data_IF_182508720828
#
_entry.id   IF_182508720828
#
_cell.length_a   1.000
_cell.length_b   1.000
_cell.length_c   1.000
_cell.angle_alpha   90.00
_cell.angle_beta   90.00
_cell.angle_gamma   90.00
#
_symmetry.space_group_name_H-M   'P 1'
#
loop_
_entity.id
_entity.type
_entity.pdbx_description
1 polymer ?
#
# COMPACT_ATOMS: atom_id res chain seq x y z
N UNK A 1 -9.21 5.38 33.47
CA UNK A 1 -9.35 4.37 33.48
C UNK A 1 -8.18 4.31 32.56
N UNK A 2 -6.80 4.11 33.02
CA UNK A 2 -5.74 4.07 32.08
C UNK A 2 -5.80 2.88 30.90
N UNK A 3 -5.75 2.94 30.00
CA UNK A 3 -6.03 1.78 28.97
C UNK A 3 -5.09 0.62 28.97
N UNK A 4 -5.81 -0.22 29.00
CA UNK A 4 -4.18 -1.58 29.49
C UNK A 4 -3.16 -1.48 27.82
N UNK A 5 -3.88 -1.89 26.83
CA UNK A 5 -3.06 -1.55 25.52
C UNK A 5 -2.16 -0.14 25.49
N UNK A 6 -2.53 0.55 25.81
CA UNK A 6 -1.79 2.16 26.35
C UNK A 6 -0.18 1.44 26.61
N UNK A 7 -0.89 1.06 28.15
CA UNK A 7 0.29 0.48 28.65
C UNK A 7 1.26 -0.52 28.56
N UNK A 8 0.69 -1.56 27.54
CA UNK A 8 1.57 -2.54 26.87
C UNK A 8 3.06 -1.75 26.43
N UNK A 9 1.65 -0.99 25.42
CA UNK A 9 2.47 -0.16 24.31
C UNK A 9 3.98 0.61 25.16
N UNK A 10 3.51 1.23 25.83
CA UNK A 10 4.37 2.46 26.41
C UNK A 10 5.77 0.98 27.29
N UNK A 11 5.69 0.11 28.09
CA UNK A 11 6.47 -0.90 28.49
C UNK A 11 7.55 -1.54 27.57
N UNK A 12 7.00 -1.69 25.83
CA UNK A 12 7.43 -2.24 25.02
C UNK A 12 7.85 -0.98 24.62
N UNK A 13 7.96 0.30 23.80
CA UNK A 13 8.90 1.10 23.53
C UNK A 13 9.75 1.32 24.56
N UNK A 14 9.60 1.72 26.21
CA UNK A 14 11.09 1.93 26.99
C UNK A 14 12.01 0.39 26.75
N UNK A 15 11.52 -0.38 26.60
CA UNK A 15 12.31 -1.39 26.05
C UNK A 15 13.06 -1.53 24.75
N UNK A 16 12.45 -1.00 24.29
CA UNK A 16 13.03 -1.04 22.38
C UNK A 16 14.38 0.42 22.43
N UNK A 17 13.96 1.20 23.65
CA UNK A 17 14.74 2.38 24.03
C UNK A 17 15.91 1.83 24.81
N UNK A 18 16.38 1.02 25.59
CA UNK A 18 16.78 0.69 26.47
C UNK A 18 17.75 -0.26 25.66
N UNK A 19 17.19 -1.15 24.99
CA UNK A 19 18.38 -2.19 23.79
C UNK A 19 18.56 -1.09 22.94
N UNK A 20 18.37 -0.06 22.85
CA UNK A 20 19.09 1.15 21.70
C UNK A 20 18.81 0.74 19.81
N UNK A 21 17.32 0.26 20.12
CA UNK A 21 16.66 -0.44 18.94
C UNK A 21 15.96 1.02 18.22
N UNK A 22 16.14 2.47 18.55
CA UNK A 22 15.89 3.48 18.48
C UNK A 22 16.79 4.08 17.44
N UNK A 23 18.03 3.29 18.25
CA UNK A 23 19.43 4.28 17.34
C UNK A 23 19.98 4.37 15.76
N UNK A 24 20.16 5.46 15.25
CA UNK A 24 20.22 5.56 14.38
C UNK A 24 19.55 5.11 13.04
N UNK A 25 18.22 5.36 13.28
CA UNK A 25 16.66 4.94 12.23
C UNK A 25 16.87 6.04 11.41
N UNK A 26 16.36 6.36 10.22
CA UNK A 26 16.19 6.65 9.42
C UNK A 26 14.50 8.27 10.21
N UNK A 27 14.88 9.76 10.70
CA UNK A 27 14.11 10.06 11.09
C UNK A 27 14.30 10.52 12.92
N UNK A 28 15.92 10.03 13.26
CA UNK A 28 15.77 10.20 14.43
C UNK A 28 16.13 11.47 15.08
N UNK A 29 15.79 12.06 16.16
CA UNK A 29 15.89 13.67 16.39
C UNK A 29 14.90 14.40 15.51
N UNK A 30 14.42 13.88 14.51
CA UNK A 30 13.26 14.89 13.89
C UNK A 30 11.82 14.43 14.44
N UNK A 31 11.21 15.94 14.19
CA UNK A 31 9.76 15.63 14.30
C UNK A 31 8.73 14.06 13.66
N UNK A 32 7.80 13.43 14.46
CA UNK A 32 7.23 12.40 13.88
C UNK A 32 6.62 13.12 12.47
N UNK A 33 6.65 12.40 11.96
CA UNK A 33 6.02 12.28 10.10
C UNK A 33 4.40 11.44 10.75
N UNK A 34 3.20 12.22 11.19
CA UNK A 34 1.81 11.82 11.35
C UNK A 34 1.32 11.84 9.61
N UNK A 35 1.04 10.60 9.74
CA UNK A 35 0.21 10.35 8.68
C UNK A 35 -1.38 11.13 8.51
N UNK A 36 -2.41 11.72 7.55
CA UNK A 36 -3.29 11.74 7.38
C UNK A 36 -4.39 10.39 7.39
N UNK A 37 -5.21 10.03 8.53
CA UNK A 37 -5.77 8.91 8.36
C UNK A 37 -6.83 9.25 9.12
N UNK A 38 -7.32 10.85 8.32
CA UNK A 38 -8.56 11.51 8.31
C UNK A 38 -9.49 10.69 7.67
N UNK A 39 -9.81 9.88 6.39
CA UNK A 39 -10.20 9.28 5.44
C UNK A 39 -10.25 7.58 5.56
N UNK A 40 -9.82 7.14 7.15
CA UNK A 40 -10.16 5.90 7.48
C UNK A 40 -11.05 5.88 9.03
N UNK A 41 -11.97 4.99 8.99
CA UNK A 41 -11.91 4.88 10.52
C UNK A 41 -11.52 3.92 11.20
N UNK A 42 -11.57 4.96 12.58
CA UNK A 42 -10.56 4.54 13.86
C UNK A 42 -10.46 3.02 14.03
N UNK A 43 -11.55 2.51 13.79
CA UNK A 43 -11.09 0.95 14.05
C UNK A 43 -10.19 0.28 12.63
N UNK A 44 -10.22 0.87 11.70
CA UNK A 44 -9.14 0.33 10.53
C UNK A 44 -7.98 0.64 10.31
N UNK A 45 -7.84 1.69 11.18
CA UNK A 45 -6.11 2.87 11.20
C UNK A 45 -4.85 1.89 11.32
N UNK A 46 -5.09 1.25 12.35
CA UNK A 46 -3.93 0.02 12.73
C UNK A 46 -3.64 -0.63 11.83
N UNK A 47 -4.74 -1.60 11.04
CA UNK A 47 -4.81 -2.54 10.32
C UNK A 47 -3.97 -1.69 9.06
N UNK A 48 -4.79 -1.01 8.51
CA UNK A 48 -3.93 -0.08 7.24
C UNK A 48 -2.43 0.35 7.19
N UNK A 49 -2.32 1.32 8.81
CA UNK A 49 -0.75 1.32 8.97
C UNK A 49 0.09 -0.02 8.94
N UNK A 50 -0.33 -1.16 9.42
CA UNK A 50 0.77 -1.98 9.03
C UNK A 50 0.87 -2.36 7.99
N UNK A 51 -0.28 -3.02 7.04
CA UNK A 51 -0.20 -3.23 5.40
C UNK A 51 0.60 -2.25 5.20
N UNK A 52 0.27 -1.03 4.43
CA UNK A 52 1.34 -0.18 4.24
C UNK A 52 2.82 -0.35 4.35
N UNK A 53 3.05 -0.62 5.98
CA UNK A 53 4.40 -0.07 6.35
C UNK A 53 5.09 -1.53 5.62
N UNK A 54 3.96 -2.59 5.50
CA UNK A 54 4.86 -3.96 5.22
C UNK A 54 4.58 -4.01 3.30
N UNK A 55 4.43 -2.50 2.92
CA UNK A 55 4.48 -2.99 1.06
C UNK A 55 3.56 -3.73 0.60
N UNK A 56 2.07 -3.88 1.70
CA UNK A 56 1.02 -4.59 0.97
C UNK A 56 0.49 -3.57 0.11
N UNK A 57 0.31 -3.89 -1.07
CA UNK A 57 -0.61 -3.00 -2.16
C UNK A 57 -1.81 -3.56 -2.59
N UNK A 58 -2.46 -2.67 -2.10
CA UNK A 58 -4.46 -3.64 -2.53
C UNK A 58 -4.20 -3.85 -3.53
N UNK A 59 -5.50 -4.67 -4.67
CA UNK A 59 -5.42 -5.36 -5.45
C UNK A 59 -5.32 -4.44 -6.20
N UNK A 60 -6.50 -3.49 -6.35
CA UNK A 60 -6.51 -2.22 -6.99
C UNK A 60 -5.22 -1.85 -8.16
N UNK A 61 -4.32 -2.10 -7.04
CA UNK A 61 -2.95 -0.83 -7.21
C UNK A 61 -2.16 -1.74 -7.77
N UNK A 62 -2.24 -2.98 -7.70
CA UNK A 62 -1.64 -4.12 -8.15
C UNK A 62 -1.90 -4.17 -9.95
N UNK A 63 -3.02 -4.34 -10.13
CA UNK A 63 -3.48 -4.16 -11.48
C UNK A 63 -3.40 -3.05 -11.70
N UNK A 64 -3.13 -1.96 -11.64
CA UNK A 64 -3.30 -0.45 -12.16
C UNK A 64 -1.27 -0.89 -12.34
N UNK A 65 -0.56 -0.94 -11.39
CA UNK A 65 0.86 -1.31 -11.43
C UNK A 65 0.88 -2.24 -13.06
N UNK A 66 0.23 -3.42 -13.38
CA UNK A 66 0.32 -4.56 -14.45
C UNK A 66 0.45 -3.77 -15.52
N UNK A 67 -1.00 -3.22 -15.60
CA UNK A 67 -1.81 -1.99 -16.78
C UNK A 67 -0.65 -1.07 -17.38
N UNK A 68 0.05 -0.40 -16.64
CA UNK A 68 0.90 0.45 -16.45
C UNK A 68 2.07 -0.08 -17.27
N UNK A 69 2.36 -0.92 -17.03
CA UNK A 69 3.54 -2.13 -17.14
C UNK A 69 3.84 -1.98 -18.35
N UNK A 70 2.56 -2.95 -18.77
CA UNK A 70 1.73 -3.88 -20.16
C UNK A 70 1.98 -1.91 -21.28
N UNK A 71 1.42 -0.99 -20.98
CA UNK A 71 1.32 0.09 -21.50
C UNK A 71 2.82 0.66 -21.86
N UNK A 72 3.45 0.53 -21.01
CA UNK A 72 5.19 1.16 -21.25
C UNK A 72 5.38 -0.17 -22.42
N UNK A 73 5.84 -1.67 -22.52
CA UNK A 73 6.17 -2.56 -22.72
C UNK A 73 5.36 -2.31 -24.36
N UNK A 74 4.01 -2.13 -24.43
CA UNK A 74 3.26 -1.83 -25.76
C UNK A 74 4.17 -0.37 -26.38
N UNK A 75 4.34 0.60 -26.11
CA UNK A 75 5.09 1.77 -26.20
C UNK A 75 6.36 1.52 -26.92
N UNK A 76 7.26 0.52 -26.25
CA UNK A 76 8.45 0.16 -26.60
C UNK A 76 8.48 -1.36 -27.55
N UNK A 77 7.52 -1.63 -27.97
CA UNK A 77 7.24 -2.95 -28.92
C UNK A 77 7.26 -2.49 -30.51
N UNK A 78 8.16 -3.29 -31.28
CA UNK A 78 7.93 -3.00 -32.67
C UNK A 78 7.79 -3.83 -33.42
N UNK A 79 6.96 -5.24 -32.72
CA UNK A 79 6.92 -6.31 -33.74
C UNK A 79 5.43 -6.66 -33.30
N UNK A 80 4.82 -6.86 -34.49
CA UNK A 80 3.07 -6.48 -34.51
C UNK A 80 2.56 -7.55 -34.04
N UNK A 81 2.82 -9.03 -34.34
CA UNK A 81 2.84 -10.10 -33.23
C UNK A 81 2.35 -10.29 -31.76
N UNK A 82 3.81 -9.75 -31.61
CA UNK A 82 3.97 -9.32 -29.70
C UNK A 82 2.61 -8.41 -29.59
N UNK A 83 2.67 -7.25 -30.02
CA UNK A 83 2.41 -6.05 -29.66
C UNK A 83 0.84 -6.49 -29.74
N UNK A 84 -0.19 -7.41 -30.60
CA UNK A 84 -1.44 -7.58 -30.41
C UNK A 84 -1.12 -8.59 -29.53
N UNK A 85 -0.92 -9.60 -28.62
CA UNK A 85 -0.93 -10.60 -27.54
C UNK A 85 -0.68 -9.46 -26.58
N UNK A 86 0.26 -8.43 -26.47
CA UNK A 86 -0.12 -7.40 -25.17
C UNK A 86 -1.07 -6.64 -25.16
N UNK A 87 -1.97 -6.00 -26.28
CA UNK A 87 -2.97 -5.70 -26.05
C UNK A 87 -3.90 -6.62 -25.57
N UNK A 88 -4.20 -7.95 -25.70
CA UNK A 88 -5.36 -8.89 -25.94
C UNK A 88 -4.86 -8.91 -24.18
N UNK A 89 -3.79 -9.17 -23.54
CA UNK A 89 -3.67 -8.93 -22.28
C UNK A 89 -3.92 -7.67 -21.72
N UNK A 90 -3.80 -6.71 -22.29
CA UNK A 90 -4.03 -4.80 -21.23
C UNK A 90 -5.45 -4.97 -21.10
N UNK A 91 -6.29 -5.42 -22.63
CA UNK A 91 -7.44 -5.51 -22.23
C UNK A 91 -8.37 -6.02 -21.53
N UNK A 92 -8.06 -7.40 -21.12
CA UNK A 92 -8.52 -8.15 -19.83
C UNK A 92 -8.15 -8.06 -18.67
N UNK A 93 -7.33 -6.98 -18.39
CA UNK A 93 -6.87 -6.54 -17.39
C UNK A 93 -7.41 -5.12 -16.86
N UNK A 94 -8.04 -4.42 -17.69
CA UNK A 94 -8.61 -3.29 -17.94
C UNK A 94 -10.09 -3.31 -17.76
N UNK A 95 -10.75 -4.46 -18.03
CA UNK A 95 -12.23 -5.36 -17.98
C UNK A 95 -12.14 -5.57 -16.82
N UNK A 96 -11.52 -6.57 -15.89
CA UNK A 96 -10.77 -6.88 -14.56
C UNK A 96 -10.58 -5.65 -13.42
N UNK A 97 -10.00 -4.67 -14.08
CA UNK A 97 -9.76 -3.58 -13.21
C UNK A 97 -11.06 -2.45 -12.99
N UNK A 98 -11.97 -2.78 -14.30
CA UNK A 98 -13.24 -2.05 -14.12
C UNK A 98 -14.62 -2.37 -13.16
N UNK A 99 -14.46 -3.87 -13.98
CA UNK A 99 -15.93 -4.47 -12.80
C UNK A 99 -15.40 -4.26 -11.38
N UNK A 100 -14.03 -4.60 -11.16
CA UNK A 100 -13.67 -4.44 -9.50
C UNK A 100 -14.17 -2.26 -8.99
N UNK A 101 -13.75 -1.90 -9.88
CA UNK A 101 -14.16 -0.41 -9.03
C UNK A 101 -15.37 -0.37 -9.32
N UNK A 102 -16.42 -0.94 -10.22
CA UNK A 102 -17.69 -0.38 -9.56
C UNK A 102 -18.71 -1.54 -9.07
N UNK A 103 -17.83 -2.38 -8.16
CA UNK A 103 -18.28 -2.96 -7.43
C UNK A 103 -17.92 -2.26 -5.76
N UNK A 104 -16.62 -1.43 -5.40
CA UNK A 104 -16.81 -0.55 -4.75
C UNK A 104 -17.32 0.69 -4.43
N UNK A 105 -17.59 1.48 -5.66
CA UNK A 105 -18.23 2.53 -6.12
C UNK A 105 -20.03 2.09 -6.10
N UNK A 106 -20.21 1.28 -5.81
CA UNK A 106 -21.87 0.71 -5.73
C UNK A 106 -22.23 0.67 -3.68
N UNK A 107 -20.96 0.62 -3.19
CA UNK A 107 -21.14 0.50 -1.57
C UNK A 107 -21.00 2.05 -0.83
#
# INVERSE_FOLDING_TARGET
MEDIIARIAEQRILEGIRKGDFKNLEGEGKPLNLEDLSQIPVEFRASYTILKNAGVLPEEMQLHKEIVSLQRMLDCCMKEDEKQSLKTRLSKLLLKYNIMMERRCRR
#
